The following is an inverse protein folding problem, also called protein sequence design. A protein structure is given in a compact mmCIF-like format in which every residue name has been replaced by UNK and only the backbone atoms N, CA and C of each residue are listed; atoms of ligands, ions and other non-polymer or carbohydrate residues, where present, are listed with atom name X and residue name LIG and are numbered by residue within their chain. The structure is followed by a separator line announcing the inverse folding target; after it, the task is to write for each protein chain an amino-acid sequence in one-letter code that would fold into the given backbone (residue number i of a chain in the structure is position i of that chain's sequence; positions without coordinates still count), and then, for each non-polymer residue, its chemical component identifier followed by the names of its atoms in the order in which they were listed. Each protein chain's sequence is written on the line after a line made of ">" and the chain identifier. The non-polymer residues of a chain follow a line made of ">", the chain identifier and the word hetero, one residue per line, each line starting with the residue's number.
data_IF_534409361081
#
_entry.id   IF_534409361081
#
_cell.length_a   1.000
_cell.length_b   1.000
_cell.length_c   1.000
_cell.angle_alpha   90.00
_cell.angle_beta   90.00
_cell.angle_gamma   90.00
#
_symmetry.space_group_name_H-M   'P 1'
#
loop_
_entity.id
_entity.type
_entity.pdbx_description
1 polymer ?
#
# COMPACT_ATOMS: atom_id res chain seq x y z
N UNK A 1 -32.52 3.17 25.37
CA UNK A 1 -31.48 3.77 25.72
C UNK A 1 -30.80 4.02 24.31
N UNK A 2 -30.21 5.58 24.39
CA UNK A 2 -30.15 6.22 22.86
C UNK A 2 -28.50 5.96 22.15
N UNK A 3 -29.40 5.56 20.70
CA UNK A 3 -27.53 5.00 19.97
C UNK A 3 -27.68 6.37 19.45
N UNK A 4 -26.19 6.94 19.94
CA UNK A 4 -26.06 8.48 19.61
C UNK A 4 -24.71 7.88 18.66
N UNK A 5 -25.35 7.40 16.93
CA UNK A 5 -24.50 7.15 16.44
C UNK A 5 -23.74 8.53 15.69
N UNK A 6 -22.43 8.70 16.34
CA UNK A 6 -21.14 9.45 15.44
C UNK A 6 -21.59 9.74 14.28
N UNK A 7 -22.29 11.36 14.26
CA UNK A 7 -22.75 11.72 12.72
C UNK A 7 -21.70 11.88 11.74
N UNK A 8 -19.92 11.75 12.53
CA UNK A 8 -19.10 11.66 11.60
C UNK A 8 -17.52 10.75 12.10
N UNK A 9 -17.01 10.04 11.64
CA UNK A 9 -15.98 8.74 11.84
C UNK A 9 -15.06 9.68 11.69
N UNK A 10 -14.08 10.01 12.17
CA UNK A 10 -12.52 11.05 11.78
C UNK A 10 -11.58 9.72 12.30
N UNK A 11 -10.95 9.23 11.37
CA UNK A 11 -9.67 8.69 10.99
C UNK A 11 -8.87 9.29 11.09
N UNK A 12 -7.86 9.66 12.72
CA UNK A 12 -6.15 10.04 12.32
C UNK A 12 -5.18 9.08 12.30
N UNK A 13 -5.43 8.01 11.45
CA UNK A 13 -4.25 7.05 11.04
C UNK A 13 -3.82 7.73 9.49
N UNK A 14 -2.81 8.04 9.20
CA UNK A 14 -2.22 8.91 8.22
C UNK A 14 -2.40 7.95 7.32
N UNK A 15 -2.00 6.56 7.44
CA UNK A 15 -2.41 5.54 6.49
C UNK A 15 -3.35 5.09 6.20
N UNK A 16 -4.50 5.07 6.83
CA UNK A 16 -5.48 4.59 6.06
C UNK A 16 -6.13 5.06 4.27
N UNK A 17 -6.10 6.39 4.32
CA UNK A 17 -5.91 6.56 2.84
C UNK A 17 -4.69 6.02 1.76
N UNK A 18 -3.93 5.68 2.50
CA UNK A 18 -3.01 5.17 1.51
C UNK A 18 -3.66 3.57 0.98
N UNK A 19 -4.28 2.86 2.38
CA UNK A 19 -4.64 1.12 2.09
C UNK A 19 -5.84 1.51 1.13
N UNK A 20 -7.10 2.24 1.46
CA UNK A 20 -8.03 2.46 0.94
C UNK A 20 -7.97 3.17 -0.81
N UNK A 21 -5.97 3.26 -0.79
CA UNK A 21 -5.82 3.82 -2.60
C UNK A 21 -6.88 5.23 -2.45
N UNK A 22 -6.61 6.26 -1.63
CA UNK A 22 -7.39 7.76 -1.92
C UNK A 22 -6.48 8.96 -1.41
N UNK A 23 -5.39 8.50 -1.20
CA UNK A 23 -3.94 9.64 -1.01
C UNK A 23 -4.08 10.30 -2.30
N UNK A 24 -4.04 11.67 -1.94
CA UNK A 24 -3.21 12.64 -2.77
C UNK A 24 -1.92 12.48 -2.98
N UNK A 25 -1.54 12.31 -4.45
CA UNK A 25 0.07 11.72 -4.56
C UNK A 25 0.66 12.76 -4.39
N UNK A 26 1.90 12.53 -3.67
CA UNK A 26 2.85 14.03 -2.80
C UNK A 26 3.48 14.50 -4.35
N UNK A 27 3.36 15.99 -4.13
CA UNK A 27 4.14 16.51 -5.57
C UNK A 27 5.29 16.84 -5.40
N UNK A 28 6.33 16.45 -5.66
CA UNK A 28 7.78 16.76 -5.95
C UNK A 28 8.41 15.82 -5.25
N UNK A 29 9.90 15.76 -5.58
CA UNK A 29 10.90 14.76 -5.30
C UNK A 29 11.49 15.12 -4.27
N UNK A 30 11.24 13.84 -3.02
CA UNK A 30 11.77 13.60 -1.96
C UNK A 30 13.31 13.61 -1.82
N UNK A 31 13.95 12.95 -2.66
CA UNK A 31 15.09 12.92 -2.45
C UNK A 31 16.51 14.05 -3.01
N UNK A 32 15.73 15.08 -3.50
CA UNK A 32 16.78 16.74 -3.35
C UNK A 32 17.03 17.27 -2.06
N UNK A 33 16.11 16.58 -1.18
CA UNK A 33 16.13 17.30 0.43
C UNK A 33 17.20 16.19 1.24
N UNK A 34 17.72 15.39 0.86
CA UNK A 34 18.45 14.28 1.63
C UNK A 34 20.31 14.71 1.48
N UNK A 35 20.56 15.66 2.02
CA UNK A 35 21.83 15.73 1.80
C UNK A 35 22.60 14.61 2.63
N UNK A 36 22.33 13.85 3.75
CA UNK A 36 22.88 12.87 4.32
C UNK A 36 23.58 11.82 3.39
N UNK A 37 22.50 11.41 2.39
CA UNK A 37 22.39 10.44 1.21
C UNK A 37 23.40 10.89 -0.07
N UNK A 38 23.32 12.23 -0.38
CA UNK A 38 24.12 12.86 -1.49
C UNK A 38 25.76 12.60 -1.12
N UNK A 39 25.94 12.75 0.28
CA UNK A 39 27.30 12.83 0.80
C UNK A 39 28.24 11.45 0.32
N UNK A 40 27.57 10.32 0.25
CA UNK A 40 28.07 8.92 -0.03
C UNK A 40 28.25 8.56 -1.52
N UNK A 41 27.47 9.55 -2.07
CA UNK A 41 27.12 9.50 -3.94
C UNK A 41 28.20 10.27 -4.69
N UNK A 42 29.00 9.44 -5.19
CA UNK A 42 29.97 10.34 -5.84
C UNK A 42 29.52 11.48 -7.07
N UNK A 43 28.65 10.35 -7.92
CA UNK A 43 27.73 10.89 -8.88
C UNK A 43 26.38 10.17 -9.34
N UNK A 44 25.22 11.36 -9.13
CA UNK A 44 23.90 11.07 -8.95
C UNK A 44 23.68 10.32 -10.47
N UNK A 45 23.84 10.44 -11.42
CA UNK A 45 23.87 9.71 -12.54
C UNK A 45 24.13 8.41 -12.91
N UNK A 46 25.42 7.69 -11.69
CA UNK A 46 25.92 6.45 -12.27
C UNK A 46 24.93 5.20 -11.66
N UNK A 47 25.13 3.95 -12.16
CA UNK A 47 24.41 3.08 -11.97
C UNK A 47 24.55 2.53 -9.91
N UNK A 48 25.54 2.61 -9.60
CA UNK A 48 26.12 2.77 -7.93
C UNK A 48 24.80 3.37 -7.79
N UNK A 49 24.43 4.79 -8.14
CA UNK A 49 23.91 5.63 -7.13
C UNK A 49 22.31 4.85 -7.17
N UNK A 50 22.15 4.07 -8.63
CA UNK A 50 20.71 3.68 -8.52
C UNK A 50 20.86 2.45 -7.66
N UNK A 51 21.61 1.63 -7.60
CA UNK A 51 21.90 0.41 -6.36
C UNK A 51 22.06 0.95 -5.29
N UNK A 52 21.91 2.06 -4.42
CA UNK A 52 22.43 2.21 -3.31
C UNK A 52 20.76 2.96 -2.69
N UNK A 53 20.46 3.77 -4.16
CA UNK A 53 19.17 4.47 -3.61
C UNK A 53 17.91 3.08 -3.47
N UNK A 54 18.10 2.19 -4.19
CA UNK A 54 17.45 0.71 -4.19
C UNK A 54 17.71 0.28 -2.33
N UNK A 55 18.72 -0.06 -2.08
CA UNK A 55 19.17 -0.13 -0.75
C UNK A 55 18.28 0.45 0.35
N UNK A 56 18.98 2.10 0.41
CA UNK A 56 18.26 2.75 1.22
C UNK A 56 16.62 2.95 1.13
N UNK A 57 16.11 2.56 -0.10
CA UNK A 57 14.44 3.14 -0.38
C UNK A 57 13.97 1.51 0.43
N UNK A 58 14.46 0.33 0.23
CA UNK A 58 14.20 -1.10 0.71
C UNK A 58 14.53 -0.90 2.51
N UNK A 59 15.24 -0.51 2.73
CA UNK A 59 15.19 -0.41 4.47
C UNK A 59 14.30 0.52 4.65
N UNK A 60 14.26 1.92 4.22
CA UNK A 60 12.74 2.62 4.92
C UNK A 60 11.56 2.39 4.89
N UNK A 61 11.51 1.34 3.25
CA UNK A 61 10.59 0.32 3.30
C UNK A 61 9.83 -0.60 4.32
N UNK A 62 10.40 -1.07 4.52
CA UNK A 62 11.09 -2.31 5.67
C UNK A 62 10.44 -2.07 7.12
N UNK A 63 11.26 -0.55 7.31
CA UNK A 63 11.49 -0.27 9.19
C UNK A 63 9.46 0.36 8.78
N UNK A 64 9.32 0.92 7.33
CA UNK A 64 7.47 1.31 7.57
C UNK A 64 6.16 0.07 7.66
N UNK A 65 7.00 -0.94 7.41
CA UNK A 65 6.24 -2.25 7.23
C UNK A 65 5.49 -2.53 6.05
N UNK A 66 6.14 -1.75 4.60
CA UNK A 66 5.71 -1.64 3.60
C UNK A 66 6.58 -3.32 2.79
N UNK A 67 5.83 -4.27 2.57
CA UNK A 67 6.55 -5.45 2.00
C UNK A 67 6.39 -5.48 0.44
N UNK A 68 5.04 -4.76 -0.38
CA UNK A 68 5.22 -5.16 -1.79
C UNK A 68 4.77 -3.99 -2.13
N UNK A 69 5.56 -3.64 -3.07
CA UNK A 69 5.70 -2.27 -4.28
C UNK A 69 5.91 -2.64 -5.42
N UNK A 70 4.55 -1.81 -6.19
CA UNK A 70 4.33 -1.94 -8.17
C UNK A 70 5.37 -1.00 -9.11
N UNK A 71 6.08 -1.82 -10.15
CA UNK A 71 6.87 -0.65 -10.96
C UNK A 71 5.85 0.00 -11.76
N UNK A 72 5.72 1.41 -11.40
CA UNK A 72 4.48 2.31 -12.33
C UNK A 72 5.23 2.61 -13.78
N UNK A 73 6.25 1.88 -14.32
CA UNK A 73 6.87 2.71 -15.31
C UNK A 73 6.75 2.31 -16.66
N UNK A 74 6.39 3.29 -17.45
CA UNK A 74 6.01 2.45 -18.62
C UNK A 74 7.00 1.87 -19.60
N UNK A 75 6.83 0.75 -20.49
CA UNK A 75 7.66 -0.10 -20.77
C UNK A 75 8.81 1.13 -22.33
N UNK A 76 7.41 1.76 -22.91
CA UNK A 76 8.42 2.59 -23.65
C UNK A 76 9.11 3.46 -23.32
N UNK A 77 9.26 4.11 -22.09
CA UNK A 77 10.28 5.32 -21.51
C UNK A 77 11.52 4.36 -20.96
N UNK A 78 11.59 2.78 -20.96
CA UNK A 78 12.68 2.38 -20.44
C UNK A 78 13.31 2.25 -22.09
N UNK A 79 12.92 1.97 -22.75
CA UNK A 79 13.66 1.96 -24.46
C UNK A 79 14.23 3.02 -24.99
N UNK A 80 14.26 4.25 -24.35
CA UNK A 80 14.40 5.38 -24.97
C UNK A 80 16.33 5.75 -24.84
N UNK A 81 17.24 5.24 -23.69
CA UNK A 81 18.18 4.65 -22.93
C UNK A 81 18.61 3.66 -22.64
N UNK A 82 19.88 3.31 -23.18
CA UNK A 82 20.86 2.00 -22.44
C UNK A 82 21.16 2.31 -20.86
N UNK A 83 21.54 3.93 -21.31
CA UNK A 83 21.86 3.94 -19.42
C UNK A 83 20.66 3.74 -18.87
N UNK A 84 19.72 4.12 -18.82
CA UNK A 84 18.57 4.30 -18.02
C UNK A 84 17.77 3.17 -17.64
N UNK A 85 18.09 2.29 -18.76
CA UNK A 85 17.56 0.89 -18.43
C UNK A 85 18.48 -0.12 -17.75
N UNK A 86 19.78 0.25 -17.72
CA UNK A 86 20.52 -0.31 -16.85
C UNK A 86 21.04 -0.08 -15.44
N UNK A 87 20.46 1.15 -15.19
CA UNK A 87 19.98 1.31 -13.93
C UNK A 87 18.78 1.40 -13.13
N UNK A 88 17.58 1.64 -13.99
CA UNK A 88 16.70 0.71 -13.36
C UNK A 88 16.82 -0.77 -13.38
N UNK A 89 17.39 -1.58 -14.12
CA UNK A 89 17.32 -3.02 -14.09
C UNK A 89 18.58 -3.53 -12.34
N UNK A 90 19.18 -2.64 -12.32
CA UNK A 90 20.09 -2.84 -11.00
C UNK A 90 19.43 -1.89 -10.03
N UNK A 91 18.45 -1.14 -9.89
CA UNK A 91 17.23 -0.92 -8.85
C UNK A 91 17.07 -1.82 -8.71
N UNK A 92 16.03 -2.50 -9.35
CA UNK A 92 14.98 -3.26 -8.91
C UNK A 92 15.91 -4.45 -8.39
N UNK A 93 16.99 -5.32 -8.91
CA UNK A 93 17.29 -5.90 -8.59
C UNK A 93 17.49 -6.02 -7.54
N UNK A 94 18.06 -4.68 -7.36
CA UNK A 94 18.75 -4.75 -5.62
C UNK A 94 17.29 -4.69 -4.55
N UNK A 95 16.37 -4.01 -4.95
CA UNK A 95 14.69 -4.03 -3.93
C UNK A 95 14.30 -5.71 -3.99
N UNK A 96 14.83 -5.94 -4.81
CA UNK A 96 14.02 -7.67 -4.39
C UNK A 96 15.37 -8.47 -3.61
N UNK A 97 16.68 -8.39 -4.12
CA UNK A 97 17.26 -9.10 -2.77
C UNK A 97 17.41 -8.26 -1.57
N UNK A 98 16.99 -7.09 -1.25
CA UNK A 98 16.49 -7.05 0.21
C UNK A 98 15.45 -6.94 0.78
N UNK A 99 14.78 -7.91 -0.22
CA UNK A 99 13.40 -8.53 0.33
C UNK A 99 12.14 -7.74 0.04
N UNK A 100 11.73 -6.87 -1.20
CA UNK A 100 10.49 -6.62 -1.63
C UNK A 100 10.19 -7.12 -2.65
N UNK A 101 8.93 -7.31 -2.43
CA UNK A 101 8.21 -8.14 -3.33
C UNK A 101 7.54 -6.94 -4.51
N UNK A 102 8.36 -7.57 -5.36
CA UNK A 102 7.20 -6.47 -6.97
C UNK A 102 6.24 -6.62 -7.68
N UNK A 103 5.70 -7.36 -6.92
CA UNK A 103 4.15 -7.83 -7.40
C UNK A 103 3.42 -7.85 -5.98
N UNK A 104 2.09 -7.12 -6.30
CA UNK A 104 1.16 -6.99 -5.25
C UNK A 104 0.45 -8.09 -5.11
N UNK A 105 0.30 -8.49 -4.19
CA UNK A 105 -0.65 -10.07 -3.84
C UNK A 105 -2.14 -9.49 -4.79
N UNK A 106 -2.80 -10.68 -5.02
CA UNK A 106 -3.85 -10.39 -5.42
C UNK A 106 -5.60 -9.98 -4.45
N UNK A 107 -6.03 -9.10 -4.94
CA UNK A 107 -6.97 -8.82 -4.36
C UNK A 107 -7.90 -9.67 -3.39
N UNK A 108 -7.82 -10.10 -2.46
CA UNK A 108 -8.99 -11.00 -1.98
C UNK A 108 -10.27 -10.93 -2.20
N UNK A 109 -10.87 -11.56 -3.44
CA UNK A 109 -12.29 -11.75 -3.96
C UNK A 109 -13.46 -11.76 -2.39
N UNK A 110 -14.29 -11.05 -2.84
CA UNK A 110 -15.25 -10.98 -1.50
C UNK A 110 -16.64 -11.97 -1.81
N UNK A 111 -16.87 -12.70 -1.20
CA UNK A 111 -17.81 -13.73 -0.99
C UNK A 111 -19.53 -12.91 -1.31
N UNK A 112 -19.37 -11.80 -1.00
CA UNK A 112 -20.71 -11.16 -0.68
C UNK A 112 -20.68 -10.53 -2.23
N UNK A 113 -21.71 -10.64 -2.95
CA UNK A 113 -22.51 -9.72 -4.10
C UNK A 113 -22.75 -8.74 -3.96
N UNK A 114 -21.90 -7.31 -3.81
CA UNK A 114 -23.04 -6.09 -3.67
C UNK A 114 -24.20 -5.75 -4.22
N UNK A 115 -25.12 -6.84 -4.03
CA UNK A 115 -26.79 -6.16 -4.61
C UNK A 115 -27.14 -6.05 -3.54
N UNK A 116 -27.74 -4.63 -4.43
CA UNK A 116 -28.05 -3.30 -3.63
C UNK A 116 -28.94 -3.85 -2.62
N UNK A 117 -30.07 -4.74 -3.01
CA UNK A 117 -31.04 -5.97 -2.30
C UNK A 117 -31.04 -6.28 -1.47
N UNK A 118 -29.52 -6.72 -0.64
CA UNK A 118 -29.13 -7.60 0.11
C UNK A 118 -28.15 -6.70 1.34
N UNK A 119 -29.47 -5.75 1.56
CA UNK A 119 -29.02 -5.37 3.23
C UNK A 119 -28.48 -5.65 3.97
N UNK A 120 -30.02 -6.88 4.37
CA UNK A 120 -29.84 -7.77 6.08
C UNK A 120 -30.70 -8.98 5.55
N UNK A 121 -29.37 -10.01 5.39
CA UNK A 121 -30.25 -11.20 6.06
C UNK A 121 -30.30 -10.84 7.84
N UNK A 122 -31.64 -11.14 7.93
CA UNK A 122 -31.86 -11.03 9.63
C UNK A 122 -31.43 -12.14 10.12
N UNK A 123 -30.47 -12.12 11.22
CA UNK A 123 -29.96 -13.63 12.02
C UNK A 123 -31.19 -14.13 12.36
N UNK A 124 -31.06 -15.36 11.82
CA UNK A 124 -32.20 -16.48 12.86
C UNK A 124 -32.74 -16.08 14.22
N UNK A 125 -33.46 -15.35 14.62
CA UNK A 125 -33.52 -15.01 16.09
C UNK A 125 -33.87 -16.43 16.61
N UNK A 126 -32.67 -16.56 17.25
CA UNK A 126 -33.19 -17.86 18.36
C UNK A 126 -34.04 -17.49 19.54
N UNK A 127 -34.87 -18.59 19.45
CA UNK A 127 -36.03 -18.09 20.33
C UNK A 127 -35.28 -18.07 21.69
N UNK A 128 -35.63 -16.92 22.30
CA UNK A 128 -35.51 -16.89 24.04
C UNK A 128 -36.15 -17.44 24.44
N UNK A 129 -35.71 -18.07 25.99
CA UNK A 129 -36.54 -18.26 27.29
C UNK A 129 -37.87 -17.84 26.93
N UNK A 130 -38.13 -16.79 27.45
CA UNK A 130 -38.72 -15.82 27.44
C UNK A 130 -40.19 -15.98 26.31
N UNK A 131 -39.59 -16.48 25.00
CA UNK A 131 -41.00 -16.62 24.07
C UNK A 131 -41.29 -18.03 24.21
N UNK A 132 -40.79 -19.13 25.00
CA UNK A 132 -41.53 -20.34 25.69
C UNK A 132 -42.41 -20.51 26.85
N UNK A 133 -43.01 -19.19 27.48
CA UNK A 133 -43.58 -19.00 28.35
C UNK A 133 -45.01 -19.16 28.32
N UNK A 134 -45.95 -19.57 26.76
CA UNK A 134 -46.89 -19.55 26.68
C UNK A 134 -47.31 -21.17 26.95
N UNK A 135 -46.63 -21.64 27.12
CA UNK A 135 -46.79 -23.08 27.32
C UNK A 135 -46.68 -23.82 28.66
N UNK A 136 -47.05 -23.36 29.36
CA UNK A 136 -46.90 -23.61 31.22
C UNK A 136 -48.77 -23.25 31.39
#
# INVERSE_FOLDING_TARGET
>A
MSVRLATRFLNRNPRNMEQLGRQIPPSGYQFEKDCALRSYIYNNTDTCAAMNLGRVLAIRCLKSGILFAVRGIQDEHLNRSIHVRFQQQEFFKTLSAEGISLVEPVPLEHSYGNDKRMTWERYPLKATREDKLDEL
#
